data_IF_514048222029
#
_entry.id   IF_514048222029
#
_cell.length_a   1.000
_cell.length_b   1.000
_cell.length_c   1.000
_cell.angle_alpha   90.00
_cell.angle_beta   90.00
_cell.angle_gamma   90.00
#
_symmetry.space_group_name_H-M   'P 1'
#
loop_
_entity.id
_entity.type
_entity.pdbx_description
1 polymer ?
#
# COMPACT_ATOMS: atom_id res chain seq x y z
N UNK A 1 2.58 -8.66 12.96
CA UNK A 1 3.54 -9.78 11.06
C UNK A 1 4.67 -9.00 10.62
N UNK A 2 5.49 -10.33 10.68
CA UNK A 2 7.05 -10.09 10.51
C UNK A 2 7.57 -10.91 9.04
N UNK A 3 8.07 -10.08 8.45
CA UNK A 3 9.19 -10.51 7.26
C UNK A 3 9.84 -11.42 7.24
N UNK A 4 9.22 -12.86 6.85
CA UNK A 4 11.07 -13.43 6.97
C UNK A 4 11.54 -14.36 5.36
N UNK A 5 12.10 -13.41 5.31
CA UNK A 5 12.52 -14.44 3.50
C UNK A 5 11.23 -14.16 2.06
N UNK A 6 10.94 -12.45 2.83
CA UNK A 6 10.09 -12.18 1.49
C UNK A 6 8.62 -12.61 2.12
N UNK A 7 8.06 -13.61 3.00
CA UNK A 7 6.99 -13.98 3.42
C UNK A 7 6.63 -13.24 5.00
N UNK A 8 5.19 -13.25 4.53
CA UNK A 8 3.88 -12.65 5.68
C UNK A 8 4.70 -13.86 7.09
N UNK A 9 4.91 -13.76 7.81
CA UNK A 9 5.40 -14.85 9.32
C UNK A 9 4.05 -14.08 10.58
N UNK A 10 3.32 -14.67 10.96
CA UNK A 10 2.19 -14.42 11.47
C UNK A 10 1.45 -15.64 12.92
N UNK A 11 1.96 -15.36 14.20
CA UNK A 11 1.24 -16.22 14.88
C UNK A 11 -0.29 -16.33 15.10
N UNK A 12 -1.10 -15.92 14.36
CA UNK A 12 -2.15 -15.79 14.15
C UNK A 12 -2.84 -17.13 13.93
N UNK A 13 -3.80 -18.52 13.98
CA UNK A 13 -3.93 -19.65 13.43
C UNK A 13 -4.86 -19.61 11.91
N UNK A 14 -5.76 -18.13 12.14
CA UNK A 14 -6.37 -17.94 10.87
C UNK A 14 -5.15 -17.33 9.67
N UNK A 15 -3.88 -16.84 9.86
CA UNK A 15 -3.37 -16.34 9.19
C UNK A 15 -3.21 -16.78 7.36
N UNK A 16 -3.72 -15.89 7.09
CA UNK A 16 -3.20 -16.30 5.31
C UNK A 16 -2.18 -16.12 5.02
N UNK A 17 -0.62 -17.30 4.57
CA UNK A 17 0.68 -16.92 4.27
C UNK A 17 0.47 -16.27 2.96
N UNK A 18 1.27 -15.24 2.78
CA UNK A 18 1.43 -14.86 1.16
C UNK A 18 2.63 -13.88 0.85
N UNK A 19 3.19 -14.74 -0.41
CA UNK A 19 4.62 -13.37 -0.79
C UNK A 19 4.29 -11.97 -0.85
N UNK A 20 5.21 -11.23 -0.26
CA UNK A 20 5.16 -9.65 0.30
C UNK A 20 5.01 -9.32 -1.60
N UNK A 21 5.88 -9.65 -1.78
CA UNK A 21 6.57 -9.09 -3.70
C UNK A 21 5.49 -9.67 -5.04
N UNK A 22 4.36 -10.64 -4.66
CA UNK A 22 3.71 -10.82 -5.11
C UNK A 22 2.12 -10.31 -4.75
N UNK A 23 1.86 -9.93 -3.33
CA UNK A 23 0.90 -9.11 -3.13
C UNK A 23 1.15 -7.23 -3.78
N UNK A 24 2.54 -7.06 -3.73
CA UNK A 24 3.23 -5.78 -4.30
C UNK A 24 2.69 -5.56 -5.09
N UNK A 25 2.73 -6.42 -6.87
CA UNK A 25 2.23 -6.31 -7.78
C UNK A 25 1.28 -6.07 -7.81
N UNK A 26 0.31 -5.02 -8.63
CA UNK A 26 -0.74 -5.15 -9.35
C UNK A 26 -1.24 -5.82 -10.82
N UNK A 27 -2.06 -6.76 -10.68
CA UNK A 27 -2.46 -7.38 -11.67
C UNK A 27 -3.73 -7.52 -12.07
N UNK A 28 -4.20 -7.02 -13.35
CA UNK A 28 -5.41 -6.64 -13.89
C UNK A 28 -6.36 -8.09 -13.17
N UNK A 29 -5.84 -9.35 -13.78
CA UNK A 29 -6.85 -10.63 -13.19
C UNK A 29 -7.23 -10.56 -12.02
N UNK A 30 -6.26 -10.13 -10.90
CA UNK A 30 -6.86 -10.27 -9.62
C UNK A 30 -6.41 -8.84 -9.06
N UNK A 31 -6.96 -7.78 -9.04
CA UNK A 31 -6.97 -6.39 -8.53
C UNK A 31 -6.71 -6.41 -7.31
N UNK A 32 -5.66 -5.51 -6.90
CA UNK A 32 -5.17 -5.56 -5.36
C UNK A 32 -4.70 -4.62 -5.25
N UNK A 33 -5.49 -3.45 -3.95
CA UNK A 33 -4.76 -2.50 -3.59
C UNK A 33 -3.74 -2.61 -2.41
N UNK A 34 -3.83 -3.79 -2.02
CA UNK A 34 -2.61 -4.29 -0.73
C UNK A 34 -1.50 -4.15 -1.23
N UNK A 35 -1.05 -2.95 -1.57
CA UNK A 35 0.45 -2.89 -2.46
C UNK A 35 1.09 -2.31 -1.17
N UNK A 36 1.57 -2.51 -0.27
CA UNK A 36 2.87 -2.06 0.92
C UNK A 36 3.61 -1.66 0.21
N UNK A 37 3.65 -0.03 0.75
CA UNK A 37 4.77 1.39 0.45
C UNK A 37 5.49 1.68 1.50
N UNK A 38 6.95 1.73 1.22
CA UNK A 38 7.06 2.10 2.45
C UNK A 38 7.41 3.61 2.19
N UNK A 39 7.25 4.18 3.34
CA UNK A 39 7.07 5.49 3.38
C UNK A 39 8.89 6.32 3.62
N UNK A 40 8.95 7.26 2.59
CA UNK A 40 10.33 7.83 2.39
C UNK A 40 10.71 8.78 3.18
N UNK A 41 9.68 9.06 4.44
CA UNK A 41 10.10 10.22 5.51
C UNK A 41 10.28 9.42 6.11
N UNK A 42 11.69 9.67 7.72
CA UNK A 42 12.36 9.06 8.51
C UNK A 42 11.01 8.64 9.69
N UNK A 43 10.43 7.55 9.10
CA UNK A 43 9.58 7.13 10.05
C UNK A 43 9.35 5.42 9.99
N UNK A 44 10.31 4.79 9.05
CA UNK A 44 10.45 3.90 8.63
C UNK A 44 9.39 2.56 8.95
N UNK A 45 8.17 3.25 8.55
CA UNK A 45 6.89 2.36 8.46
C UNK A 45 6.43 2.25 7.17
N UNK A 46 5.31 1.10 6.55
CA UNK A 46 4.77 0.28 5.85
C UNK A 46 3.70 0.53 5.80
N UNK A 47 2.95 1.27 4.76
CA UNK A 47 1.57 1.02 4.51
C UNK A 47 1.24 0.64 3.42
N UNK A 48 -0.35 0.15 3.79
CA UNK A 48 -1.15 0.47 2.17
C UNK A 48 -1.06 1.08 1.72
N UNK A 49 -1.01 0.72 0.18
CA UNK A 49 -1.56 1.94 -0.63
C UNK A 49 -2.96 3.03 -0.47
N UNK A 50 -3.65 2.18 -0.15
CA UNK A 50 -5.31 2.96 0.51
C UNK A 50 -5.01 3.76 1.39
N UNK A 51 -4.20 3.19 2.58
CA UNK A 51 -4.01 3.70 3.81
C UNK A 51 -2.86 4.63 3.98
N UNK A 52 -2.16 5.19 3.18
CA UNK A 52 -0.87 5.81 2.57
C UNK A 52 -1.64 7.33 2.74
N UNK A 53 -2.35 7.97 2.33
CA UNK A 53 -2.39 9.23 1.98
C UNK A 53 -2.73 9.82 3.92
N UNK A 54 -4.09 8.95 4.82
CA UNK A 54 -4.07 8.99 6.16
C UNK A 54 -2.81 8.95 6.95
N UNK A 55 -1.83 8.14 6.39
CA UNK A 55 -0.87 8.31 7.35
C UNK A 55 -0.08 9.54 6.93
N UNK A 56 -0.11 10.12 5.88
CA UNK A 56 0.84 11.14 5.27
C UNK A 56 0.10 12.15 6.22
N UNK A 57 -1.10 12.65 6.04
CA UNK A 57 -1.64 13.96 6.39
C UNK A 57 -1.70 13.76 8.16
N UNK A 58 -1.49 12.68 8.73
CA UNK A 58 -1.50 12.36 10.17
C UNK A 58 0.14 12.32 10.53
N UNK A 59 1.36 11.83 10.23
CA UNK A 59 2.70 12.19 10.47
C UNK A 59 3.13 12.76 9.79
N UNK A 60 2.94 13.71 8.99
CA UNK A 60 3.80 14.36 7.59
C UNK A 60 2.94 15.78 7.12
N UNK A 61 2.66 16.60 8.12
CA UNK A 61 1.68 17.44 7.50
C UNK A 61 2.56 18.09 6.43
N UNK A 62 3.61 18.39 6.09
CA UNK A 62 4.50 19.23 5.15
C UNK A 62 4.61 18.40 3.81
N UNK A 63 4.31 16.89 3.91
CA UNK A 63 4.68 15.64 2.67
C UNK A 63 4.54 16.21 1.29
N UNK A 64 3.02 16.80 1.04
CA UNK A 64 3.01 17.39 -0.45
C UNK A 64 3.81 17.86 -0.67
N UNK A 65 4.63 19.03 -0.15
CA UNK A 65 5.74 20.17 -0.60
C UNK A 65 7.05 18.92 -1.08
N UNK A 66 7.10 18.37 0.29
CA UNK A 66 8.54 17.26 -0.25
C UNK A 66 8.57 15.86 -1.34
N UNK A 67 7.28 15.68 -1.43
CA UNK A 67 7.09 14.36 -2.15
C UNK A 67 7.27 14.20 -3.66
N UNK A 68 8.08 13.15 -4.18
CA UNK A 68 8.12 13.38 -5.39
C UNK A 68 7.39 13.19 -6.37
N UNK A 69 7.11 13.58 -7.59
CA UNK A 69 5.74 13.13 -8.45
C UNK A 69 5.52 11.43 -8.24
N UNK A 70 6.88 10.88 -8.60
CA UNK A 70 6.80 9.26 -8.61
C UNK A 70 6.01 9.20 -7.53
N UNK A 71 6.44 8.91 -6.16
CA UNK A 71 5.78 8.73 -4.53
C UNK A 71 4.12 9.26 -4.69
N UNK A 72 4.09 10.22 -5.13
CA UNK A 72 2.63 10.82 -5.37
C UNK A 72 1.83 9.46 -5.85
N UNK A 73 2.36 9.61 -7.32
CA UNK A 73 1.61 8.28 -8.45
C UNK A 73 1.43 7.13 -8.02
N UNK A 74 2.46 6.56 -7.13
CA UNK A 74 2.72 5.38 -6.36
C UNK A 74 1.47 5.56 -4.98
N UNK A 75 1.21 5.96 -4.98
CA UNK A 75 0.48 5.91 -3.34
C UNK A 75 -1.36 6.34 -4.04
N UNK A 76 -1.49 6.85 -4.95
CA UNK A 76 -2.80 7.61 -5.51
C UNK A 76 -3.38 6.04 -5.90
N UNK A 77 -4.68 5.74 -5.37
CA UNK A 77 -5.08 5.03 -6.23
C UNK A 77 -6.41 5.77 -7.11
N UNK A 78 -5.72 4.92 -8.45
CA UNK A 78 -6.63 5.30 -9.77
C UNK A 78 -8.16 5.00 -9.89
N UNK A 79 -8.86 5.63 -10.43
CA UNK A 79 -10.18 5.56 -11.06
C UNK A 79 -10.28 4.53 -11.44
N UNK A 80 -9.30 3.83 -12.34
CA UNK A 80 -9.21 2.11 -12.87
C UNK A 80 -8.95 1.28 -12.05
N UNK A 81 -8.31 1.69 -11.10
CA UNK A 81 -8.17 0.69 -9.83
C UNK A 81 -9.06 0.70 -9.10
N UNK A 82 -10.19 1.77 -8.58
CA UNK A 82 -11.18 2.16 -8.03
C UNK A 82 -12.00 0.89 -8.91
N UNK A 83 -12.73 1.47 -9.91
CA UNK A 83 -13.54 0.38 -10.75
C UNK A 83 -13.25 -0.93 -10.84
N UNK A 84 -12.09 -1.47 -11.04
CA UNK A 84 -11.20 -2.70 -11.08
C UNK A 84 -11.54 -3.92 -9.79
N UNK A 85 -11.98 -2.03 -8.90
CA UNK A 85 -12.09 -3.06 -7.15
C UNK A 85 -13.65 -3.43 -7.27
N UNK A 86 -14.49 -2.93 -7.81
CA UNK A 86 -15.95 -2.68 -7.81
C UNK A 86 -16.40 -1.60 -7.07
N UNK A 87 -15.48 -0.82 -6.26
CA UNK A 87 -15.97 0.71 -5.72
C UNK A 87 -16.80 1.52 -7.05
N UNK A 88 -18.33 1.67 -6.60
CA UNK A 88 -19.35 2.57 -7.36
C UNK A 88 -18.52 4.05 -7.67
N UNK A 89 -19.41 4.77 -8.56
CA UNK A 89 -18.72 5.99 -8.91
C UNK A 89 -19.57 6.53 -7.41
N UNK A 90 -19.14 7.61 -6.86
CA UNK A 90 -20.20 8.50 -5.93
C UNK A 90 -20.93 9.79 -6.66
#
# INVERSE_FOLDING_TARGET
VRIKSGKCDSDCPSAYAFQIRAASTFRETRPCTNVPIPCPFDCQQTHWKYNFPQHLNEFHPSWRAAASPSFIEQITVTRHEELKLGIPDS
#
